data_IF_239586997191
#
_entry.id   IF_239586997191
#
_cell.length_a   1.000
_cell.length_b   1.000
_cell.length_c   1.000
_cell.angle_alpha   90.00
_cell.angle_beta   90.00
_cell.angle_gamma   90.00
#
_symmetry.space_group_name_H-M   'P 1'
#
loop_
_entity.id
_entity.type
_entity.pdbx_description
1 polymer ?
#
# COMPACT_ATOMS: atom_id res chain seq x y z
N UNK A 1 39.06 32.85 2.28
CA UNK A 1 37.89 33.83 2.11
C UNK A 1 37.22 32.66 1.47
N UNK A 2 36.42 31.74 1.90
CA UNK A 2 35.11 30.83 1.80
C UNK A 2 33.58 31.15 1.15
N UNK A 3 33.72 31.31 0.15
CA UNK A 3 32.05 31.71 -0.64
C UNK A 3 31.56 30.95 -0.17
N UNK A 4 30.70 30.71 0.66
CA UNK A 4 30.12 29.38 0.79
C UNK A 4 28.60 29.52 0.02
N UNK A 5 28.37 28.47 -1.09
CA UNK A 5 27.84 28.32 -2.20
C UNK A 5 26.79 27.62 -1.27
N UNK A 6 25.92 28.59 -0.84
CA UNK A 6 24.55 28.07 -0.08
C UNK A 6 23.44 27.57 -1.44
N UNK A 7 23.81 25.88 -1.38
CA UNK A 7 23.20 25.29 -2.75
C UNK A 7 21.77 25.56 -2.45
N UNK A 8 21.05 26.55 -2.90
CA UNK A 8 19.61 26.98 -3.66
C UNK A 8 18.79 25.58 -3.91
N UNK A 9 18.22 25.53 -2.96
CA UNK A 9 17.26 23.90 -2.58
C UNK A 9 15.99 24.75 -3.48
N UNK A 10 15.72 24.07 -5.06
CA UNK A 10 15.21 24.32 -5.70
C UNK A 10 13.61 23.79 -4.97
N UNK A 11 12.78 23.85 -4.52
CA UNK A 11 11.42 23.52 -4.02
C UNK A 11 10.46 22.72 -5.02
N UNK A 12 10.93 21.73 -5.63
CA UNK A 12 9.61 21.39 -6.72
C UNK A 12 8.36 21.44 -6.46
N UNK A 13 7.20 22.05 -7.29
CA UNK A 13 5.89 22.01 -6.76
C UNK A 13 5.40 20.13 -6.41
N UNK A 14 6.01 19.53 -7.37
CA UNK A 14 5.67 18.00 -6.82
C UNK A 14 6.22 17.17 -5.31
N UNK A 15 7.14 18.08 -4.76
CA UNK A 15 7.39 17.69 -3.66
C UNK A 15 6.48 18.60 -2.52
N UNK A 16 6.28 19.52 -2.94
CA UNK A 16 4.86 20.54 -2.10
C UNK A 16 3.82 19.96 -2.14
N UNK A 17 3.26 19.11 -3.13
CA UNK A 17 2.00 18.21 -3.24
C UNK A 17 1.94 17.36 -2.90
N UNK A 18 3.58 16.58 -2.86
CA UNK A 18 3.74 14.71 -1.93
C UNK A 18 3.58 15.28 0.18
N UNK A 19 4.11 16.74 0.09
CA UNK A 19 3.74 17.04 1.55
C UNK A 19 2.40 17.42 2.30
N UNK A 20 1.54 18.12 1.03
CA UNK A 20 0.21 18.40 0.87
C UNK A 20 -0.62 17.18 1.02
N UNK A 21 -0.27 16.11 0.44
CA UNK A 21 -1.01 15.51 -0.04
C UNK A 21 -0.93 14.12 1.77
N UNK A 22 0.29 14.18 2.12
CA UNK A 22 0.53 13.12 3.13
C UNK A 22 -0.16 13.81 4.31
N UNK A 23 -0.37 15.46 4.71
CA UNK A 23 -1.29 16.10 6.00
C UNK A 23 -2.43 15.46 5.30
N UNK A 24 -3.20 15.98 4.50
CA UNK A 24 -4.74 15.26 3.94
C UNK A 24 -4.94 14.11 3.78
N UNK A 25 -4.03 12.86 3.69
CA UNK A 25 -4.07 11.68 4.41
C UNK A 25 -4.03 11.79 5.93
N UNK A 26 -3.26 12.31 6.38
CA UNK A 26 -3.17 12.09 8.51
C UNK A 26 -4.05 12.91 8.52
N UNK A 27 -4.89 13.78 8.13
CA UNK A 27 -6.39 14.02 8.56
C UNK A 27 -7.35 13.65 8.36
N UNK A 28 -7.61 12.61 7.41
CA UNK A 28 -8.46 12.03 6.90
C UNK A 28 -8.20 10.17 8.30
N UNK A 29 -7.35 10.14 8.26
CA UNK A 29 -7.42 9.03 8.86
C UNK A 29 -7.44 9.44 10.43
N UNK A 30 -7.07 10.42 10.85
CA UNK A 30 -7.63 10.81 12.37
C UNK A 30 -8.80 10.87 12.31
N UNK A 31 -9.58 11.11 11.18
CA UNK A 31 -11.04 11.66 11.45
C UNK A 31 -11.54 10.16 11.61
N UNK A 32 -11.07 9.23 10.79
CA UNK A 32 -11.39 7.36 11.09
C UNK A 32 -11.35 7.33 12.06
N UNK A 33 -10.34 7.66 12.91
CA UNK A 33 -10.10 6.81 14.47
C UNK A 33 -10.77 7.96 15.48
N UNK A 34 -11.55 8.49 15.45
CA UNK A 34 -12.80 9.36 16.46
C UNK A 34 -13.89 8.58 16.28
N UNK A 35 -13.98 7.49 15.35
CA UNK A 35 -15.27 6.95 14.99
C UNK A 35 -14.72 5.14 15.34
N UNK A 36 -13.07 5.23 14.71
CA UNK A 36 -12.70 3.73 15.10
C UNK A 36 -11.19 3.33 16.05
N UNK A 37 -11.61 4.22 17.25
CA UNK A 37 -9.98 4.26 18.22
C UNK A 37 -8.99 2.96 18.47
N UNK A 38 -9.68 2.01 18.45
CA UNK A 38 -8.35 1.05 18.11
C UNK A 38 -7.57 0.85 17.22
N UNK A 39 -7.75 1.76 16.10
CA UNK A 39 -6.67 1.91 15.27
C UNK A 39 -5.57 2.46 15.28
N UNK A 40 -4.33 1.91 14.67
CA UNK A 40 -3.17 2.33 15.08
C UNK A 40 -3.28 4.33 14.77
N UNK A 41 -2.07 4.85 15.49
CA UNK A 41 -2.32 6.23 15.58
C UNK A 41 -1.64 6.78 14.07
N UNK A 42 -0.87 6.16 13.40
CA UNK A 42 0.18 6.67 12.26
C UNK A 42 -0.42 5.59 10.96
N UNK A 43 -1.23 6.01 10.05
CA UNK A 43 -1.18 4.98 8.89
C UNK A 43 -0.10 5.11 7.97
N UNK A 44 0.92 4.23 8.26
CA UNK A 44 2.04 4.44 7.39
C UNK A 44 1.81 4.09 5.61
N UNK A 45 0.89 2.58 5.47
CA UNK A 45 0.60 3.12 3.85
C UNK A 45 0.04 4.45 3.40
N UNK A 46 -0.97 4.88 4.17
CA UNK A 46 -1.42 5.80 3.21
C UNK A 46 -0.30 6.62 3.57
N UNK A 47 0.63 7.47 4.22
CA UNK A 47 1.78 7.95 3.88
C UNK A 47 2.72 7.95 3.14
N UNK A 48 2.77 6.84 2.49
CA UNK A 48 3.94 6.13 1.28
C UNK A 48 2.94 6.35 0.25
N UNK A 49 1.84 5.97 0.18
CA UNK A 49 1.02 5.96 -1.17
C UNK A 49 0.74 7.15 -1.73
N UNK A 50 0.62 8.27 -0.50
CA UNK A 50 -0.08 9.56 -0.72
C UNK A 50 1.32 10.88 -1.33
N UNK A 51 2.53 10.28 -1.17
CA UNK A 51 3.97 10.24 -1.51
C UNK A 51 3.91 9.94 -3.03
N UNK A 52 3.89 8.46 -3.34
CA UNK A 52 4.46 8.16 -3.98
C UNK A 52 3.38 8.40 -5.79
N UNK A 53 2.62 8.53 -5.22
CA UNK A 53 0.93 8.40 -6.30
C UNK A 53 0.91 9.97 -6.68
N UNK A 54 1.86 11.01 -6.33
CA UNK A 54 1.76 12.20 -7.34
C UNK A 54 2.71 12.39 -8.54
N UNK A 55 2.06 12.51 -9.37
CA UNK A 55 2.52 12.21 -10.65
C UNK A 55 2.29 13.90 -11.63
N UNK A 56 3.55 14.26 -12.56
CA UNK A 56 3.26 15.58 -12.96
C UNK A 56 1.74 16.05 -13.85
N UNK A 57 0.83 15.22 -13.67
CA UNK A 57 -0.16 15.43 -14.14
C UNK A 57 -1.40 14.80 -13.66
N UNK A 58 -2.33 15.67 -13.17
CA UNK A 58 -3.54 14.87 -12.76
C UNK A 58 -4.41 13.76 -13.16
N UNK A 59 -3.97 13.72 -14.56
CA UNK A 59 -4.71 12.43 -15.31
C UNK A 59 -3.80 11.55 -15.21
N UNK A 60 -2.13 11.55 -15.26
CA UNK A 60 -1.64 10.27 -14.73
C UNK A 60 -1.86 10.48 -13.36
N UNK A 61 -2.20 10.93 -12.61
CA UNK A 61 -2.42 10.43 -11.14
C UNK A 61 -3.41 9.67 -10.96
N UNK A 62 -4.84 10.22 -11.53
CA UNK A 62 -5.67 9.47 -11.44
C UNK A 62 -5.65 7.93 -12.11
N UNK A 63 -5.08 7.96 -13.55
CA UNK A 63 -4.62 7.17 -14.40
C UNK A 63 -3.67 5.80 -13.34
N UNK A 64 -2.89 6.13 -12.82
CA UNK A 64 -1.98 5.56 -12.33
C UNK A 64 -2.48 5.02 -10.54
N UNK A 65 -3.13 5.39 -9.75
CA UNK A 65 -4.02 5.73 -9.00
C UNK A 65 -5.15 4.45 -9.53
N UNK A 66 -5.60 4.47 -9.96
CA UNK A 66 -6.55 3.34 -10.55
C UNK A 66 -6.31 2.33 -10.59
N UNK A 67 -5.16 1.94 -11.21
CA UNK A 67 -4.45 0.74 -11.14
C UNK A 67 -3.67 0.20 -10.13
N UNK A 68 -3.49 1.02 -9.31
CA UNK A 68 -2.67 0.53 -7.89
C UNK A 68 -4.10 0.29 -7.11
N UNK A 69 -5.01 1.00 -7.15
CA UNK A 69 -6.46 0.42 -6.42
C UNK A 69 -6.61 -0.98 -6.26
N UNK A 70 -6.68 -1.22 -8.68
CA UNK A 70 -6.99 -2.82 -8.86
C UNK A 70 -5.82 -3.60 -7.96
N UNK A 71 -4.57 -3.39 -8.62
CA UNK A 71 -3.60 -4.26 -8.25
C UNK A 71 -3.63 -4.75 -6.53
N UNK A 72 -3.51 -3.42 -5.54
CA UNK A 72 -3.80 -3.45 -4.14
C UNK A 72 -5.24 -4.64 -3.84
N UNK A 73 -6.20 -4.52 -4.63
CA UNK A 73 -7.40 -5.27 -4.46
C UNK A 73 -6.70 -6.53 -4.82
N UNK A 74 -6.51 -7.62 -6.17
CA UNK A 74 -6.31 -8.37 -6.55
C UNK A 74 -4.88 -9.33 -5.37
N UNK A 75 -3.80 -8.20 -4.72
CA UNK A 75 -3.42 -8.34 -3.75
C UNK A 75 -3.92 -9.15 -2.55
N UNK A 76 -5.38 -8.26 -2.26
CA UNK A 76 -5.68 -8.92 -0.92
C UNK A 76 -5.93 -10.12 -0.99
N UNK A 77 -7.43 -9.80 -2.09
CA UNK A 77 -7.89 -11.18 -2.39
C UNK A 77 -7.07 -12.65 -2.45
N UNK A 78 -5.74 -12.34 -2.80
CA UNK A 78 -5.03 -13.87 -3.28
C UNK A 78 -4.47 -13.52 -1.73
N UNK A 79 -4.11 -12.76 -1.09
CA UNK A 79 -3.37 -13.00 0.38
C UNK A 79 -4.51 -13.45 1.20
N UNK A 80 -5.57 -13.35 1.43
CA UNK A 80 -6.90 -13.82 1.90
C UNK A 80 -7.33 -15.23 1.60
N UNK A 81 -6.97 -15.46 0.72
CA UNK A 81 -7.01 -17.21 0.02
C UNK A 81 -6.14 -17.90 0.74
N UNK A 82 -4.89 -17.26 0.39
CA UNK A 82 -3.43 -18.32 0.71
C UNK A 82 -3.50 -18.11 2.31
N UNK A 83 -3.97 -16.94 3.12
CA UNK A 83 -3.31 -17.55 4.58
C UNK A 83 -4.70 -18.16 5.06
N UNK A 84 -5.96 -18.17 4.80
CA UNK A 84 -7.12 -19.00 5.11
C UNK A 84 -6.22 -20.43 4.66
N UNK A 85 -5.90 -21.04 3.54
CA UNK A 85 -5.36 -22.02 2.96
C UNK A 85 -4.34 -22.39 4.20
N UNK A 86 -2.89 -21.45 4.70
CA UNK A 86 -2.01 -21.97 5.36
C UNK A 86 -2.48 -22.01 7.03
N UNK A 87 -3.56 -21.23 7.50
CA UNK A 87 -3.93 -21.62 8.99
C UNK A 87 -4.63 -23.62 8.77
N UNK A 88 -5.58 -23.44 7.54
CA UNK A 88 -5.63 -25.20 7.34
C UNK A 88 -4.60 -25.93 7.33
N UNK A 89 -3.40 -25.67 6.84
CA UNK A 89 -2.32 -26.66 6.63
C UNK A 89 -1.33 -26.51 7.81
N UNK A 90 -1.16 -25.41 9.09
CA UNK A 90 -0.27 -25.36 9.78
C UNK A 90 -0.83 -26.10 11.06
N UNK A 91 -2.16 -26.15 11.32
CA UNK A 91 -3.12 -26.86 12.14
C UNK A 91 -2.74 -28.26 12.14
N UNK A 92 -2.10 -29.01 11.11
CA UNK A 92 -1.67 -30.39 10.87
C UNK A 92 -0.86 -30.88 10.81
N UNK A 93 0.37 -30.18 10.88
CA UNK A 93 2.10 -30.22 11.07
C UNK A 93 2.44 -29.96 12.17
N UNK A 94 3.05 -31.47 12.45
CA UNK A 94 3.41 -31.06 13.99
C UNK A 94 5.11 -31.03 13.58
N UNK A 95 5.38 -29.79 14.25
CA UNK A 95 7.46 -29.70 13.82
C UNK A 95 7.26 -28.14 13.13
N UNK A 96 7.84 -27.41 14.27
CA UNK A 96 8.29 -25.89 13.83
C UNK A 96 8.74 -25.44 12.64
N UNK A 97 9.76 -26.41 12.36
CA UNK A 97 10.60 -26.34 11.00
C UNK A 97 9.94 -26.64 9.98
N UNK A 98 9.15 -27.80 9.68
CA UNK A 98 8.43 -28.32 8.53
C UNK A 98 6.63 -26.94 8.74
N UNK A 99 6.63 -26.29 9.48
CA UNK A 99 5.38 -25.37 9.29
C UNK A 99 6.34 -24.34 8.99
N UNK A 100 7.24 -23.51 9.14
CA UNK A 100 8.29 -22.40 8.58
C UNK A 100 8.09 -23.00 7.41
N UNK A 101 8.62 -24.14 6.75
CA UNK A 101 8.95 -24.28 5.54
C UNK A 101 7.66 -24.30 4.62
N UNK A 102 7.18 -24.42 4.84
CA UNK A 102 5.37 -24.68 4.54
C UNK A 102 4.89 -23.36 4.30
N UNK A 103 4.81 -22.47 5.04
CA UNK A 103 4.43 -21.00 5.26
C UNK A 103 5.61 -20.48 3.94
N UNK A 104 6.92 -20.38 4.20
CA UNK A 104 7.40 -19.85 3.29
C UNK A 104 6.93 -20.39 1.55
N UNK A 105 6.61 -21.61 1.13
CA UNK A 105 6.57 -22.30 0.11
C UNK A 105 4.97 -21.23 -0.23
N UNK A 106 3.65 -21.67 1.07
CA UNK A 106 2.50 -20.80 0.64
C UNK A 106 2.82 -19.16 0.05
N UNK A 107 3.62 -18.39 0.79
CA UNK A 107 3.77 -17.42 0.74
C UNK A 107 4.40 -16.72 -0.87
N UNK A 108 5.33 -18.06 -1.48
CA UNK A 108 5.95 -17.97 -3.05
C UNK A 108 5.13 -17.86 -3.79
N UNK A 109 3.73 -18.64 -3.69
CA UNK A 109 2.74 -19.21 -3.97
C UNK A 109 1.74 -18.47 -4.01
N UNK A 110 1.32 -17.81 -3.47
CA UNK A 110 0.49 -16.63 -3.25
C UNK A 110 0.89 -14.75 -3.56
N UNK A 111 2.60 -14.99 -3.83
CA UNK A 111 3.45 -13.95 -4.82
C UNK A 111 3.42 -14.37 -6.17
N UNK A 112 3.66 -15.15 -6.44
CA UNK A 112 3.43 -15.80 -8.17
C UNK A 112 1.83 -15.98 -8.41
N UNK A 113 0.59 -16.24 -7.62
CA UNK A 113 -0.18 -16.40 -8.24
C UNK A 113 -1.11 -14.69 -8.33
N UNK A 114 -0.49 -13.59 -7.30
CA UNK A 114 -1.07 -12.09 -7.31
C UNK A 114 -0.24 -11.24 -8.62
N UNK A 115 1.09 -11.57 -8.84
CA UNK A 115 1.69 -11.17 -10.28
C UNK A 115 1.33 -11.81 -11.17
N UNK A 116 0.86 -13.14 -11.81
CA UNK A 116 0.08 -13.64 -12.84
C UNK A 116 -1.09 -13.04 -13.46
N UNK A 117 -2.34 -12.90 -11.69
CA UNK A 117 -3.30 -12.32 -12.17
C UNK A 117 -3.46 -10.57 -12.32
N UNK A 118 -2.46 -9.52 -11.87
CA UNK A 118 -2.09 -8.28 -12.13
C UNK A 118 -2.14 -8.27 -13.50
N UNK A 119 -0.72 -9.34 -14.13
CA UNK A 119 -0.52 -9.57 -15.16
C UNK A 119 -1.61 -9.82 -16.28
N UNK A 120 -2.18 -10.69 -16.15
CA UNK A 120 -3.31 -11.03 -16.88
C UNK A 120 -4.61 -10.10 -16.84
N UNK A 121 -5.01 -8.88 -16.19
CA UNK A 121 -5.32 -8.01 -15.46
C UNK A 121 -5.26 -6.79 -16.49
N UNK A 122 -4.10 -6.31 -17.08
CA UNK A 122 -3.56 -5.51 -17.40
C UNK A 122 -2.72 -4.31 -16.29
N UNK A 123 -2.22 -5.20 -15.00
CA UNK A 123 -1.85 -4.24 -14.51
C UNK A 123 -0.06 -4.34 -13.84
N UNK A 124 0.52 -4.30 -15.14
CA UNK A 124 1.87 -4.97 -15.29
C UNK A 124 2.46 -4.04 -14.41
N UNK A 125 2.65 -2.78 -14.72
CA UNK A 125 3.54 -1.69 -13.82
C UNK A 125 3.07 -1.81 -12.55
N UNK A 126 2.27 -2.54 -12.21
CA UNK A 126 1.54 -2.60 -10.39
C UNK A 126 1.41 -3.85 -9.82
N UNK A 127 1.98 -4.76 -10.53
CA UNK A 127 2.35 -6.74 -10.06
C UNK A 127 2.68 -6.68 -8.49
N UNK A 128 4.12 -5.63 -8.89
CA UNK A 128 5.00 -5.88 -7.45
C UNK A 128 3.60 -5.20 -6.29
N UNK A 129 3.16 -4.41 -6.19
CA UNK A 129 2.31 -3.79 -5.70
C UNK A 129 1.38 -5.41 -4.89
N UNK A 130 0.91 -5.96 -5.83
CA UNK A 130 -0.13 -6.81 -5.96
C UNK A 130 0.42 -8.09 -4.96
N UNK A 131 1.61 -8.46 -5.10
CA UNK A 131 2.52 -9.05 -5.04
C UNK A 131 2.85 -8.97 -3.08
N UNK A 132 3.18 -7.43 -2.96
CA UNK A 132 3.86 -6.90 -1.52
C UNK A 132 2.34 -7.02 -0.35
N UNK A 133 1.24 -6.48 -1.18
CA UNK A 133 -0.15 -6.99 -0.23
C UNK A 133 -0.89 -8.51 0.00
N UNK A 134 -0.11 -9.39 -1.21
CA UNK A 134 -0.34 -10.53 -1.05
C UNK A 134 0.85 -10.98 0.29
N UNK A 135 1.90 -10.91 0.51
CA UNK A 135 2.87 -10.79 1.20
C UNK A 135 2.84 -10.30 2.68
N UNK A 136 1.85 -9.18 2.61
CA UNK A 136 1.56 -8.45 4.21
C UNK A 136 0.74 -9.28 5.08
N UNK A 137 -0.46 -9.52 3.95
CA UNK A 137 -1.44 -10.43 4.39
C UNK A 137 -0.86 -12.15 4.88
N UNK A 138 0.08 -12.45 4.37
CA UNK A 138 0.62 -13.96 4.44
C UNK A 138 1.87 -13.99 5.82
N UNK A 139 2.65 -13.28 6.16
CA UNK A 139 3.40 -12.46 6.97
C UNK A 139 2.58 -12.00 8.46
N UNK A 140 1.54 -11.82 8.50
CA UNK A 140 0.60 -10.95 9.77
C UNK A 140 0.28 -11.84 10.73
N UNK A 141 1.01 -13.10 10.51
CA UNK A 141 0.25 -14.18 11.57
C UNK A 141 0.09 -13.85 12.95
N UNK A 142 0.78 -12.72 13.41
CA UNK A 142 0.56 -12.85 15.23
C UNK A 142 -0.48 -11.91 15.77
N UNK A 143 -1.28 -11.33 14.67
CA UNK A 143 -1.86 -10.71 15.41
C UNK A 143 -3.76 -10.66 15.75
N UNK A 144 -4.14 -10.40 16.59
CA UNK A 144 -4.93 -11.49 17.12
C UNK A 144 -6.58 -10.98 15.99
N UNK A 145 -6.03 -10.40 15.20
CA UNK A 145 -7.02 -10.55 13.75
C UNK A 145 -6.66 -9.62 12.74
N UNK A 146 -5.93 -10.93 12.29
CA UNK A 146 -5.34 -11.32 10.76
C UNK A 146 -6.11 -10.40 9.64
N UNK A 147 -7.44 -10.63 9.26
CA UNK A 147 -8.46 -10.20 8.23
C UNK A 147 -8.72 -8.97 8.37
N UNK A 148 -8.95 -8.29 9.24
CA UNK A 148 -9.33 -6.99 10.15
C UNK A 148 -7.66 -6.07 9.63
N UNK A 149 -6.66 -6.79 10.02
CA UNK A 149 -5.53 -5.78 9.74
C UNK A 149 -5.11 -6.34 8.01
N UNK A 150 -5.29 -7.28 7.32
CA UNK A 150 -5.29 -6.95 5.77
C UNK A 150 -6.18 -6.21 5.69
N UNK A 151 -7.65 -6.05 5.88
CA UNK A 151 -8.53 -4.85 5.17
C UNK A 151 -7.91 -3.49 5.54
N UNK A 152 -7.31 -3.02 6.96
CA UNK A 152 -7.02 -1.63 7.31
C UNK A 152 -5.49 -1.83 6.33
N UNK A 153 -4.56 -2.50 6.12
CA UNK A 153 -3.90 -1.82 5.02
C UNK A 153 -4.54 -1.29 3.79
N UNK A 154 -5.31 -1.95 3.22
CA UNK A 154 -5.79 -1.60 2.03
C UNK A 154 -6.47 -0.66 2.18
N UNK A 155 -7.47 0.12 3.07
CA UNK A 155 -8.14 1.02 3.57
C UNK A 155 -7.10 2.30 3.46
N UNK A 156 -5.82 2.22 4.36
CA UNK A 156 -5.02 3.07 4.39
C UNK A 156 -4.01 3.46 2.94
N UNK A 157 -4.04 2.40 2.30
CA UNK A 157 -3.47 2.35 0.48
C UNK A 157 -4.82 3.26 -0.26
N UNK A 158 -5.67 3.46 0.37
CA UNK A 158 -7.04 3.45 -0.69
C UNK A 158 -6.83 5.46 -0.30
N UNK A 159 -6.60 5.85 1.07
CA UNK A 159 -7.09 6.91 1.53
C UNK A 159 -5.48 7.37 0.78
N UNK A 160 -4.05 7.19 0.88
CA UNK A 160 -3.02 7.43 0.39
C UNK A 160 -2.97 7.93 -0.98
N UNK A 161 -3.86 6.95 -2.02
CA UNK A 161 -3.95 7.26 -3.42
C UNK A 161 -4.85 8.11 -3.25
N UNK A 162 -6.14 8.04 -2.63
CA UNK A 162 -7.56 9.03 -3.00
C UNK A 162 -6.55 10.78 -2.30
N UNK A 163 -5.99 10.82 -1.44
CA UNK A 163 -5.15 12.19 -0.86
C UNK A 163 -4.68 12.65 -2.08
N UNK A 164 -3.85 11.84 -2.74
CA UNK A 164 -2.83 12.27 -3.65
C UNK A 164 -3.60 12.86 -4.78
N UNK A 165 -4.73 11.78 -5.43
CA UNK A 165 -5.50 12.34 -6.39
C UNK A 165 -6.13 13.87 -6.18
N UNK A 166 -6.34 13.89 -4.82
CA UNK A 166 -7.55 15.43 -4.51
C UNK A 166 -6.57 16.37 -4.71
N UNK A 167 -5.22 16.06 -4.41
CA UNK A 167 -4.24 17.26 -4.12
C UNK A 167 -3.83 17.61 -5.26
N UNK A 168 -3.86 17.33 -6.07
CA UNK A 168 -2.59 17.09 -7.39
C UNK A 168 -4.42 17.49 -8.95
N UNK A 169 -5.46 17.23 -8.68
CA UNK A 169 -6.47 18.02 -8.70
C UNK A 169 -6.85 19.07 -8.85
N UNK A 170 -6.83 19.89 -7.28
CA UNK A 170 -6.93 21.38 -6.68
C UNK A 170 -5.85 22.30 -6.70
N UNK A 171 -4.54 21.50 -7.20
CA UNK A 171 -3.00 22.64 -7.04
C UNK A 171 -2.60 22.09 -8.85
N UNK A 172 -3.15 22.97 -9.55
CA UNK A 172 -2.94 23.18 -11.55
C UNK A 172 -0.98 23.24 -11.12
N UNK A 173 -0.47 22.99 -12.00
CA UNK A 173 0.90 23.30 -12.81
C UNK A 173 0.89 24.56 -13.14
N UNK A 174 1.28 26.07 -12.55
CA UNK A 174 1.25 27.37 -13.31
C UNK A 174 2.21 26.92 -14.06
N UNK A 175 1.59 26.92 -15.47
CA UNK A 175 2.67 26.94 -16.14
C UNK A 175 3.31 28.21 -16.58
#
# INVERSE_FOLDING_TARGET
>A
MLKGDFMKIHIGMRKIKSLISLCVAFIIWQLIRVFLPMLEPHPVFAYIYSVIEIRDTAEKTKKFGKLRIKATFIGLFVGLVFITLSLFVTLKINGEMWRIFIELLLILLATLTSLLIAEKTRCENFCGIAAIIAIICMVSHNEEDIYLYAIMRVVQTLIGVFSAMVVNMFIKKRE
#
